data_IF_083629869065
#
_entry.id   IF_083629869065
#
_cell.length_a   1.000
_cell.length_b   1.000
_cell.length_c   1.000
_cell.angle_alpha   90.00
_cell.angle_beta   90.00
_cell.angle_gamma   90.00
#
_symmetry.space_group_name_H-M   'P 1'
#
loop_
_entity.id
_entity.type
_entity.pdbx_description
1 polymer ?
#
# COMPACT_ATOMS: atom_id res chain seq x y z
N UNK A 1 -14.37 -54.36 -5.76
CA UNK A 1 -15.52 -54.95 -5.20
C UNK A 1 -14.71 -56.24 -3.96
N UNK A 2 -14.84 -55.94 -2.68
CA UNK A 2 -15.81 -56.30 -2.04
C UNK A 2 -16.52 -55.23 -0.56
N UNK A 3 -17.59 -55.28 -0.59
CA UNK A 3 -17.97 -54.79 0.94
C UNK A 3 -17.94 -55.66 2.25
N UNK A 4 -18.46 -55.32 3.32
CA UNK A 4 -19.17 -55.97 4.67
C UNK A 4 -18.20 -55.82 5.68
N UNK A 5 -18.22 -56.11 7.37
CA UNK A 5 -19.12 -55.50 8.04
C UNK A 5 -19.48 -56.91 8.57
N UNK A 6 -19.57 -57.02 10.06
CA UNK A 6 -20.30 -57.75 11.02
C UNK A 6 -19.88 -57.49 11.93
N UNK A 7 -20.74 -56.78 13.02
CA UNK A 7 -21.49 -57.23 14.11
C UNK A 7 -20.78 -57.95 15.31
N UNK A 8 -21.23 -57.71 16.30
CA UNK A 8 -22.47 -57.18 17.48
C UNK A 8 -22.75 -57.92 18.31
N UNK A 9 -23.69 -57.09 19.72
CA UNK A 9 -23.69 -57.68 21.03
C UNK A 9 -21.91 -58.48 21.13
N UNK A 10 -22.34 -58.33 23.04
CA UNK A 10 -23.20 -58.08 24.38
C UNK A 10 -22.43 -57.83 25.70
N UNK A 11 -23.05 -57.35 26.52
CA UNK A 11 -24.22 -57.23 27.56
C UNK A 11 -24.44 -56.62 28.00
N UNK A 12 -25.75 -56.78 28.72
CA UNK A 12 -26.47 -55.32 29.76
C UNK A 12 -26.51 -55.73 31.38
N UNK A 13 -26.18 -55.32 32.15
CA UNK A 13 -25.90 -55.47 33.49
C UNK A 13 -26.32 -54.01 34.19
N UNK A 14 -27.07 -53.96 35.37
CA UNK A 14 -27.27 -52.67 36.16
C UNK A 14 -26.06 -52.53 37.18
N UNK A 15 -25.78 -51.79 37.81
CA UNK A 15 -25.72 -51.27 38.74
C UNK A 15 -25.53 -49.61 39.49
N UNK A 16 -27.06 -49.38 40.31
CA UNK A 16 -26.46 -48.07 40.97
C UNK A 16 -25.36 -46.91 41.33
N UNK A 17 -25.80 -45.86 40.92
CA UNK A 17 -25.08 -44.49 41.34
C UNK A 17 -24.36 -44.67 42.72
N UNK A 18 -23.64 -43.97 43.21
CA UNK A 18 -23.84 -43.00 44.87
C UNK A 18 -23.46 -41.51 43.97
N UNK A 19 -24.65 -40.93 44.86
CA UNK A 19 -24.26 -38.95 44.25
C UNK A 19 -22.95 -38.78 45.38
N UNK A 20 -21.80 -38.19 44.94
CA UNK A 20 -21.06 -37.08 45.46
C UNK A 20 -20.71 -35.48 45.40
N UNK A 21 -21.06 -34.86 46.30
CA UNK A 21 -21.03 -33.30 45.60
C UNK A 21 -19.82 -32.67 45.81
N UNK A 22 -18.75 -32.34 44.79
CA UNK A 22 -18.17 -31.63 44.39
C UNK A 22 -17.90 -30.56 44.19
N UNK A 23 -17.52 -29.16 44.64
CA UNK A 23 -17.35 -27.63 44.53
C UNK A 23 -16.34 -27.63 43.00
N UNK A 24 -17.01 -27.00 42.31
CA UNK A 24 -15.43 -26.53 40.83
C UNK A 24 -15.93 -25.76 39.82
N UNK A 25 -15.74 -24.54 39.97
CA UNK A 25 -16.71 -23.78 38.46
C UNK A 25 -16.17 -24.30 37.17
N UNK A 26 -17.50 -23.82 36.53
CA UNK A 26 -16.82 -23.50 35.19
C UNK A 26 -16.91 -22.16 35.24
N UNK A 27 -15.47 -21.46 34.76
CA UNK A 27 -15.09 -20.33 34.16
C UNK A 27 -14.47 -20.70 32.90
N UNK A 28 -15.53 -20.45 31.58
CA UNK A 28 -15.13 -20.62 30.56
C UNK A 28 -14.29 -19.84 29.39
N UNK A 29 -13.12 -20.53 28.62
CA UNK A 29 -12.20 -19.87 27.98
C UNK A 29 -12.89 -19.02 27.06
N UNK A 30 -13.33 -17.90 27.31
CA UNK A 30 -14.25 -16.63 26.66
C UNK A 30 -13.65 -15.78 26.91
N UNK A 31 -12.26 -15.23 27.00
CA UNK A 31 -11.84 -13.95 26.62
C UNK A 31 -10.55 -13.52 25.66
N UNK A 32 -10.05 -14.40 24.85
CA UNK A 32 -9.20 -14.80 23.52
C UNK A 32 -9.70 -14.18 22.74
N UNK A 33 -10.99 -13.43 22.46
CA UNK A 33 -11.24 -13.58 21.06
C UNK A 33 -11.36 -11.79 20.59
N UNK A 34 -11.61 -10.39 22.06
CA UNK A 34 -11.35 -9.28 21.44
C UNK A 34 -9.94 -9.04 21.26
N UNK A 35 -8.93 -9.39 21.68
CA UNK A 35 -7.69 -9.17 21.81
C UNK A 35 -7.40 -9.40 20.53
N UNK A 36 -8.05 -10.58 19.53
CA UNK A 36 -7.22 -10.71 17.99
C UNK A 36 -8.50 -10.03 17.33
N UNK A 37 -9.19 -9.52 17.60
CA UNK A 37 -9.76 -8.21 16.90
C UNK A 37 -8.96 -6.84 16.80
N UNK A 38 -8.71 -6.06 17.73
CA UNK A 38 -8.55 -4.74 18.81
C UNK A 38 -6.76 -5.10 17.78
N UNK A 39 -6.28 -6.33 18.41
CA UNK A 39 -4.88 -6.30 17.24
C UNK A 39 -4.38 -6.19 15.54
N UNK A 40 -5.55 -6.84 15.11
CA UNK A 40 -6.04 -6.66 13.36
C UNK A 40 -5.90 -5.17 13.53
N UNK A 41 -7.31 -4.72 13.65
CA UNK A 41 -7.25 -3.66 13.84
C UNK A 41 -6.74 -2.40 14.09
N UNK A 42 -5.62 -2.71 14.48
CA UNK A 42 -4.31 -1.59 14.80
C UNK A 42 -3.58 -1.74 13.88
N UNK A 43 -3.32 -2.97 13.95
CA UNK A 43 -2.49 -3.56 12.19
C UNK A 43 -2.64 -2.65 10.84
N UNK A 44 -4.65 -3.61 10.84
CA UNK A 44 -4.80 -2.14 9.64
C UNK A 44 -4.82 -1.06 9.33
N UNK A 45 -5.01 -0.34 10.83
CA UNK A 45 -5.06 1.18 11.36
C UNK A 45 -3.48 1.20 10.76
N UNK A 46 -2.39 0.79 11.58
CA UNK A 46 -0.59 0.91 10.69
C UNK A 46 -0.46 0.80 9.38
N UNK A 47 -0.97 -0.17 8.78
CA UNK A 47 -1.17 -0.47 7.12
C UNK A 47 -1.73 0.75 6.13
N UNK A 48 -2.76 1.23 6.83
CA UNK A 48 -3.39 2.10 6.28
C UNK A 48 -2.78 4.24 6.72
N UNK A 49 -2.29 4.45 7.98
CA UNK A 49 -1.19 5.20 7.90
C UNK A 49 -0.37 5.17 7.02
N UNK A 50 0.40 3.85 7.24
CA UNK A 50 1.62 4.05 5.96
C UNK A 50 1.14 4.31 4.37
N UNK A 51 0.14 3.63 3.89
CA UNK A 51 -0.09 3.52 2.56
C UNK A 51 -0.73 5.38 2.39
N UNK A 52 -1.56 6.21 3.42
CA UNK A 52 -1.97 7.22 2.97
C UNK A 52 -0.61 8.39 3.31
N UNK A 53 0.21 8.09 3.94
CA UNK A 53 1.67 8.64 3.85
C UNK A 53 2.43 8.94 2.32
N UNK A 54 2.39 7.35 1.42
CA UNK A 54 2.37 7.27 0.43
C UNK A 54 1.87 7.49 -0.51
N UNK A 55 0.59 7.36 -0.66
CA UNK A 55 -0.19 8.13 -1.68
C UNK A 55 -0.21 9.98 -1.91
N UNK A 56 0.30 10.57 -0.43
CA UNK A 56 0.93 11.84 -0.22
C UNK A 56 1.93 12.18 -0.93
N UNK A 57 2.96 11.74 -1.11
CA UNK A 57 4.23 11.63 -1.71
C UNK A 57 4.31 12.41 -3.15
N UNK A 58 3.83 11.74 -3.92
CA UNK A 58 3.59 12.42 -5.38
C UNK A 58 2.90 13.56 -5.55
N UNK A 59 2.83 14.49 -4.73
CA UNK A 59 1.70 15.46 -4.52
C UNK A 59 2.52 16.52 -5.12
N UNK A 60 2.08 17.59 -6.23
CA UNK A 60 2.99 18.78 -6.56
C UNK A 60 3.52 19.41 -5.67
N UNK A 61 3.35 19.32 -4.65
CA UNK A 61 3.94 20.47 -3.13
C UNK A 61 5.29 19.48 -3.42
N UNK A 62 5.40 18.07 -2.59
CA UNK A 62 6.49 17.70 -2.52
C UNK A 62 7.42 17.61 -3.71
N UNK A 63 6.94 16.94 -4.91
CA UNK A 63 7.67 17.63 -6.19
C UNK A 63 8.35 18.77 -6.53
N UNK A 64 7.60 19.73 -5.79
CA UNK A 64 8.12 21.60 -6.17
C UNK A 64 9.08 21.40 -4.48
N UNK A 65 8.78 21.10 -3.19
CA UNK A 65 9.96 21.09 -2.66
C UNK A 65 11.02 20.33 -2.61
N UNK A 66 11.36 19.26 -3.56
CA UNK A 66 12.68 18.52 -3.77
C UNK A 66 13.25 19.08 -5.38
N UNK A 67 12.11 19.80 -6.10
CA UNK A 67 12.94 20.78 -7.12
C UNK A 67 13.63 21.58 -6.70
N UNK A 68 13.32 22.60 -5.37
CA UNK A 68 13.55 23.66 -4.87
C UNK A 68 15.59 22.96 -4.23
N UNK A 69 15.46 22.22 -4.10
CA UNK A 69 16.45 21.21 -3.24
C UNK A 69 17.68 20.55 -4.30
N UNK A 70 17.11 20.76 -5.27
CA UNK A 70 17.71 19.96 -6.05
C UNK A 70 18.79 20.31 -6.92
N UNK A 71 20.10 20.59 -6.81
CA UNK A 71 21.27 20.90 -7.59
C UNK A 71 21.23 20.75 -9.14
N UNK A 72 22.03 21.89 -9.46
CA UNK A 72 22.72 21.69 -10.92
C UNK A 72 21.40 22.22 -11.90
N UNK A 73 20.38 22.71 -11.56
CA UNK A 73 19.34 22.66 -12.54
C UNK A 73 19.54 24.45 -12.48
N UNK A 74 19.24 24.74 -13.48
CA UNK A 74 19.23 26.71 -14.04
C UNK A 74 17.74 27.24 -13.52
N UNK A 75 17.62 28.53 -13.55
CA UNK A 75 16.28 29.01 -13.58
C UNK A 75 15.22 28.45 -14.34
N UNK A 76 15.43 28.56 -15.55
CA UNK A 76 14.39 28.27 -16.77
C UNK A 76 14.15 26.87 -16.39
N UNK A 77 15.57 26.11 -16.24
CA UNK A 77 14.74 24.50 -15.79
C UNK A 77 13.95 24.11 -14.69
N UNK A 78 14.01 24.96 -13.73
CA UNK A 78 12.85 24.66 -12.72
C UNK A 78 12.12 25.07 -13.01
N UNK A 79 11.55 26.61 -13.99
CA UNK A 79 10.19 26.73 -13.98
C UNK A 79 9.60 25.83 -15.20
N UNK A 80 10.17 25.20 -15.89
CA UNK A 80 9.92 24.22 -17.43
C UNK A 80 9.12 23.03 -16.17
N UNK A 81 9.65 22.38 -15.46
CA UNK A 81 9.51 21.66 -14.53
C UNK A 81 8.96 21.94 -13.69
N UNK A 82 7.84 22.71 -13.59
CA UNK A 82 6.60 22.85 -13.24
C UNK A 82 5.00 22.61 -13.97
N UNK A 83 5.60 22.80 -15.36
CA UNK A 83 4.38 22.00 -16.49
C UNK A 83 4.88 20.66 -16.39
N UNK A 84 6.03 19.77 -16.20
CA UNK A 84 6.48 18.88 -16.17
C UNK A 84 5.63 17.84 -15.45
N UNK A 85 5.02 18.34 -13.90
CA UNK A 85 4.44 18.30 -12.86
C UNK A 85 2.82 18.17 -12.64
N UNK A 86 2.31 18.84 -14.25
CA UNK A 86 1.31 18.91 -14.26
C UNK A 86 -0.01 17.44 -14.00
N UNK A 87 1.07 16.47 -15.00
CA UNK A 87 0.65 15.23 -15.28
C UNK A 87 0.89 14.43 -13.77
N UNK A 88 0.12 13.58 -13.52
CA UNK A 88 0.41 12.39 -11.92
C UNK A 88 1.66 11.30 -12.44
N UNK A 89 2.00 10.73 -13.43
CA UNK A 89 2.63 9.75 -13.82
C UNK A 89 4.04 10.18 -13.74
N UNK A 90 4.13 11.66 -14.35
CA UNK A 90 5.40 12.44 -14.02
C UNK A 90 6.00 12.61 -13.02
N UNK A 91 5.07 12.94 -12.00
CA UNK A 91 5.26 13.45 -10.59
C UNK A 91 5.55 12.14 -9.63
N UNK A 92 4.97 10.61 -9.86
CA UNK A 92 5.39 9.50 -10.18
C UNK A 92 7.21 9.44 -10.48
N UNK A 93 7.28 9.15 -11.31
CA UNK A 93 8.14 9.19 -11.99
C UNK A 93 9.53 9.99 -11.47
N UNK A 94 9.10 11.14 -10.91
CA UNK A 94 9.79 12.24 -10.27
C UNK A 94 10.49 11.95 -9.07
N UNK A 95 9.49 11.44 -8.02
CA UNK A 95 9.86 11.29 -7.03
C UNK A 95 10.46 9.86 -6.30
N UNK A 96 9.92 9.14 -7.25
CA UNK A 96 10.67 7.26 -6.93
C UNK A 96 12.00 7.37 -7.68
N UNK A 97 12.61 7.97 -8.84
CA UNK A 97 13.69 7.81 -9.69
C UNK A 97 14.86 8.10 -8.34
N UNK A 98 16.19 7.55 -8.64
CA UNK A 98 17.19 7.76 -8.05
C UNK A 98 18.16 9.20 -8.06
N UNK A 99 18.25 9.93 -7.47
CA UNK A 99 18.51 11.10 -7.50
C UNK A 99 19.18 11.66 -8.68
N UNK A 100 20.32 10.82 -9.11
CA UNK A 100 21.39 10.82 -10.32
C UNK A 100 20.68 10.68 -11.50
N UNK A 101 19.47 9.75 -11.63
CA UNK A 101 18.80 8.96 -12.97
C UNK A 101 17.67 10.15 -12.93
N UNK A 102 17.14 10.53 -11.80
CA UNK A 102 15.86 12.02 -11.85
C UNK A 102 16.62 12.86 -12.68
N UNK A 103 17.36 13.52 -12.31
CA UNK A 103 18.14 14.86 -12.96
C UNK A 103 18.45 14.91 -14.24
N UNK A 104 18.70 13.69 -14.71
CA UNK A 104 19.13 13.44 -16.39
C UNK A 104 17.70 13.34 -17.01
N UNK A 105 16.69 12.48 -16.36
CA UNK A 105 15.40 12.38 -16.66
C UNK A 105 14.53 13.55 -16.84
N UNK A 106 14.19 14.02 -16.07
CA UNK A 106 13.95 15.59 -16.01
C UNK A 106 14.59 16.34 -17.13
N UNK A 107 15.81 16.58 -17.35
CA UNK A 107 16.20 17.36 -18.08
C UNK A 107 15.88 16.65 -19.81
N UNK A 108 15.80 15.66 -19.74
CA UNK A 108 15.15 15.09 -21.20
C UNK A 108 14.07 15.49 -21.77
N UNK A 109 13.27 15.47 -20.58
CA UNK A 109 11.60 15.37 -20.61
C UNK A 109 11.45 17.34 -20.76
N UNK A 110 12.66 17.96 -20.44
CA UNK A 110 12.54 19.69 -20.24
C UNK A 110 12.39 19.76 -22.18
N UNK A 111 14.13 19.38 -22.32
CA UNK A 111 14.34 18.75 -23.93
C UNK A 111 13.13 18.53 -24.91
N UNK A 112 12.52 17.22 -24.42
CA UNK A 112 11.46 17.08 -25.45
C UNK A 112 10.45 17.77 -25.80
N UNK A 113 10.23 18.63 -24.45
CA UNK A 113 9.03 19.22 -24.17
C UNK A 113 9.00 21.15 -24.93
N UNK A 114 10.16 21.52 -24.97
CA UNK A 114 10.73 22.57 -25.53
C UNK A 114 10.68 22.22 -27.14
N UNK A 115 10.81 21.56 -27.92
CA UNK A 115 11.42 20.69 -29.30
C UNK A 115 9.76 21.02 -29.67
N UNK A 116 8.68 19.92 -28.91
CA UNK A 116 6.90 20.30 -29.65
C UNK A 116 6.90 21.56 -29.21
N UNK A 117 7.28 22.60 -28.69
CA UNK A 117 7.01 24.31 -28.35
C UNK A 117 7.38 24.54 -29.19
N UNK A 118 8.67 24.51 -29.73
CA UNK A 118 9.15 25.37 -30.87
C UNK A 118 9.33 24.78 -32.55
N UNK A 119 8.54 23.37 -32.25
CA UNK A 119 8.23 23.15 -33.66
C UNK A 119 6.62 23.55 -33.78
N UNK A 120 5.58 23.76 -32.91
CA UNK A 120 3.90 24.39 -32.87
C UNK A 120 4.59 26.05 -33.39
N UNK A 121 5.30 26.38 -32.90
CA UNK A 121 5.49 27.54 -33.12
C UNK A 121 5.92 27.99 -34.76
N UNK A 122 7.13 27.45 -34.96
CA UNK A 122 7.80 27.46 -36.32
C UNK A 122 6.63 26.90 -37.75
N UNK A 123 5.71 25.82 -37.42
CA UNK A 123 4.39 25.73 -38.49
C UNK A 123 3.47 26.98 -37.93
N UNK A 124 3.02 27.23 -37.26
CA UNK A 124 2.35 28.55 -37.25
C UNK A 124 3.06 29.71 -37.21
N UNK A 125 4.10 29.81 -37.74
CA UNK A 125 4.55 30.99 -38.46
C UNK A 125 5.06 30.57 -40.24
N UNK A 126 4.73 29.32 -40.89
CA UNK A 126 4.78 29.53 -42.02
C UNK A 126 4.01 28.79 -42.39
N UNK A 127 2.52 29.19 -42.10
CA UNK A 127 0.84 29.37 -42.51
C UNK A 127 0.54 30.32 -42.54
#
# INVERSE_FOLDING_TARGET
MILQQSDQRCASTSSRRPARRGNGGKVGQKRKKNDDVADKMEKYLELKTKQVEEENDFSIKNCNALLSRLEGLSGEERADAYDIFKDVQNREIFMTAEPSSRLIWLRKKIVCRTADMFTYYYLCSVV
#
